data_IF_071305331411
#
_entry.id   IF_071305331411
#
_cell.length_a   1.000
_cell.length_b   1.000
_cell.length_c   1.000
_cell.angle_alpha   90.00
_cell.angle_beta   90.00
_cell.angle_gamma   90.00
#
_symmetry.space_group_name_H-M   'P 1'
#
loop_
_entity.id
_entity.type
_entity.pdbx_description
1 polymer ?
#
# COMPACT_ATOMS: atom_id res chain seq x y z
N UNK A 1 21.02 -30.84 -63.00
CA UNK A 1 20.12 -29.62 -62.52
C UNK A 1 21.23 -28.67 -62.05
N UNK A 2 21.60 -27.32 -62.92
CA UNK A 2 22.55 -26.33 -62.43
C UNK A 2 22.97 -26.08 -61.01
N UNK A 3 24.09 -25.89 -60.57
CA UNK A 3 24.25 -25.17 -58.82
C UNK A 3 23.59 -24.16 -58.44
N UNK A 4 23.63 -23.34 -59.35
CA UNK A 4 23.15 -22.00 -59.17
C UNK A 4 21.47 -22.31 -58.88
N UNK A 5 20.66 -23.15 -59.48
CA UNK A 5 19.03 -23.58 -58.75
C UNK A 5 18.96 -23.79 -57.36
N UNK A 6 20.23 -24.84 -57.19
CA UNK A 6 20.35 -25.39 -55.87
C UNK A 6 20.50 -24.62 -55.03
N UNK A 7 21.28 -23.68 -55.12
CA UNK A 7 21.43 -22.42 -54.17
C UNK A 7 21.00 -21.42 -54.15
N UNK A 8 19.97 -20.91 -54.86
CA UNK A 8 18.70 -20.16 -54.69
C UNK A 8 17.45 -20.89 -53.95
N UNK A 9 16.88 -22.00 -54.04
CA UNK A 9 16.68 -23.59 -53.51
C UNK A 9 16.73 -23.17 -51.67
N UNK A 10 17.97 -23.16 -51.59
CA UNK A 10 18.77 -23.44 -50.27
C UNK A 10 18.49 -22.37 -49.33
N UNK A 11 18.41 -21.05 -50.25
CA UNK A 11 18.18 -19.57 -49.60
C UNK A 11 16.81 -19.71 -48.81
N UNK A 12 15.71 -20.21 -50.36
CA UNK A 12 14.21 -19.75 -49.63
C UNK A 12 14.07 -21.09 -48.69
N UNK A 13 14.59 -22.16 -48.12
CA UNK A 13 14.64 -23.04 -47.37
C UNK A 13 15.07 -22.42 -46.24
N UNK A 14 15.98 -22.06 -46.06
CA UNK A 14 16.51 -21.50 -44.87
C UNK A 14 15.95 -20.19 -44.24
N UNK A 15 14.90 -19.71 -45.10
CA UNK A 15 13.71 -18.58 -45.51
C UNK A 15 12.40 -18.88 -45.01
N UNK A 16 12.28 -20.47 -44.89
CA UNK A 16 10.85 -20.80 -45.02
C UNK A 16 10.33 -20.67 -46.45
N UNK A 17 10.62 -20.32 -47.12
CA UNK A 17 9.46 -20.04 -48.04
C UNK A 17 9.48 -21.22 -49.10
N UNK A 18 9.70 -22.53 -49.27
CA UNK A 18 9.90 -23.68 -50.05
C UNK A 18 8.69 -24.05 -49.84
N UNK A 19 8.34 -24.92 -51.39
CA UNK A 19 7.34 -25.74 -50.85
C UNK A 19 8.07 -27.45 -50.68
N UNK A 20 6.63 -28.39 -50.49
CA UNK A 20 7.40 -29.62 -50.31
C UNK A 20 7.83 -30.20 -51.25
N UNK A 21 7.35 -30.00 -52.66
CA UNK A 21 7.88 -30.58 -53.73
C UNK A 21 9.49 -29.85 -54.40
N UNK A 22 9.62 -28.98 -53.72
CA UNK A 22 11.36 -28.60 -53.58
C UNK A 22 11.89 -29.07 -52.71
N UNK A 23 11.19 -28.90 -51.54
CA UNK A 23 11.75 -29.69 -50.56
C UNK A 23 12.54 -31.43 -50.72
N UNK A 24 11.46 -31.76 -51.30
CA UNK A 24 12.13 -33.51 -52.24
C UNK A 24 13.24 -33.08 -52.93
N UNK A 25 13.02 -32.36 -53.83
CA UNK A 25 14.08 -32.09 -54.73
C UNK A 25 15.25 -31.73 -54.20
N UNK A 26 15.68 -30.68 -52.98
CA UNK A 26 16.59 -30.45 -52.27
C UNK A 26 17.01 -31.74 -51.61
N UNK A 27 15.90 -32.58 -50.76
CA UNK A 27 16.74 -33.87 -50.20
C UNK A 27 17.27 -34.21 -50.72
N UNK A 28 16.80 -35.14 -52.30
CA UNK A 28 16.88 -35.55 -53.06
C UNK A 28 19.10 -35.45 -53.71
N UNK A 29 18.71 -34.38 -53.83
CA UNK A 29 20.16 -33.76 -54.43
C UNK A 29 21.30 -34.13 -53.23
N UNK A 30 20.90 -33.64 -51.70
CA UNK A 30 22.33 -33.51 -50.71
C UNK A 30 21.98 -34.91 -49.97
N UNK A 31 21.32 -35.88 -50.41
CA UNK A 31 21.36 -37.58 -49.80
C UNK A 31 21.82 -37.90 -51.09
N UNK A 32 22.44 -37.59 -52.42
CA UNK A 32 23.55 -37.68 -53.25
C UNK A 32 25.00 -37.57 -52.84
N UNK A 33 26.48 -38.79 -52.72
CA UNK A 33 27.16 -38.70 -52.67
C UNK A 33 28.50 -37.65 -53.14
N UNK A 34 27.75 -37.23 -54.47
CA UNK A 34 29.00 -36.01 -55.43
C UNK A 34 28.59 -34.51 -55.66
N UNK A 35 28.75 -33.64 -54.27
CA UNK A 35 28.30 -32.24 -53.95
C UNK A 35 29.79 -31.26 -53.89
N UNK A 36 29.22 -30.41 -54.62
CA UNK A 36 30.99 -29.38 -54.25
C UNK A 36 30.66 -29.06 -52.64
N UNK A 37 32.26 -28.47 -52.45
CA UNK A 37 32.46 -28.70 -51.17
C UNK A 37 31.99 -27.63 -49.76
N UNK A 38 31.32 -26.64 -50.74
CA UNK A 38 30.55 -25.62 -49.79
C UNK A 38 29.55 -25.75 -49.34
N UNK A 39 29.05 -27.17 -49.83
CA UNK A 39 27.55 -27.50 -49.95
C UNK A 39 27.87 -28.54 -48.65
N UNK A 40 28.44 -28.96 -48.18
CA UNK A 40 28.75 -30.36 -47.47
C UNK A 40 28.33 -29.73 -45.87
N UNK A 41 28.25 -28.71 -45.53
CA UNK A 41 27.52 -28.36 -44.35
C UNK A 41 25.75 -28.39 -44.47
N UNK A 42 25.56 -27.67 -45.38
CA UNK A 42 23.90 -28.30 -46.05
C UNK A 42 24.06 -29.72 -45.73
N UNK A 43 24.62 -30.49 -46.25
CA UNK A 43 24.34 -31.92 -46.75
C UNK A 43 24.18 -32.55 -45.05
N UNK A 44 25.05 -32.27 -43.98
CA UNK A 44 24.82 -32.65 -42.88
C UNK A 44 23.64 -32.59 -42.29
N UNK A 45 22.95 -31.23 -42.83
CA UNK A 45 21.73 -30.60 -42.34
C UNK A 45 21.06 -31.78 -42.40
N UNK A 46 20.86 -31.55 -44.11
CA UNK A 46 19.55 -33.20 -44.62
C UNK A 46 19.68 -34.09 -43.92
N UNK A 47 20.94 -34.25 -44.24
CA UNK A 47 21.34 -36.11 -43.64
C UNK A 47 20.99 -36.48 -42.24
N UNK A 48 20.77 -35.20 -41.01
CA UNK A 48 20.61 -35.09 -39.61
C UNK A 48 18.88 -35.12 -39.99
N UNK A 49 17.90 -34.48 -40.60
CA UNK A 49 16.87 -34.16 -40.50
C UNK A 49 15.92 -35.57 -41.37
N UNK A 50 16.95 -36.05 -42.05
CA UNK A 50 15.93 -37.07 -42.42
C UNK A 50 16.70 -38.55 -42.27
N UNK A 51 17.53 -38.40 -41.03
CA UNK A 51 18.09 -39.58 -40.47
C UNK A 51 16.75 -39.94 -39.44
N UNK A 52 16.43 -41.47 -39.66
CA UNK A 52 15.11 -41.88 -38.55
C UNK A 52 15.20 -41.53 -36.85
N UNK A 53 14.29 -41.17 -36.70
CA UNK A 53 13.51 -40.81 -35.26
C UNK A 53 14.60 -41.02 -34.77
N UNK A 54 15.43 -40.08 -34.01
CA UNK A 54 16.34 -40.44 -32.86
C UNK A 54 15.42 -40.72 -31.61
N UNK A 55 15.25 -42.16 -30.35
CA UNK A 55 14.72 -42.66 -29.89
C UNK A 55 15.11 -41.51 -28.66
N UNK A 56 13.99 -40.51 -28.23
CA UNK A 56 14.10 -39.82 -27.30
C UNK A 56 13.89 -40.23 -25.79
N UNK A 57 14.92 -40.08 -24.78
CA UNK A 57 14.96 -40.54 -24.19
C UNK A 57 13.58 -40.30 -23.45
N UNK A 58 12.90 -41.23 -22.44
CA UNK A 58 11.53 -40.66 -21.60
C UNK A 58 11.56 -39.55 -20.50
N UNK A 59 12.94 -40.11 -19.77
CA UNK A 59 13.92 -38.85 -18.98
C UNK A 59 13.76 -37.61 -19.39
N UNK A 60 14.13 -37.40 -20.81
CA UNK A 60 14.36 -36.08 -21.49
C UNK A 60 12.56 -35.63 -21.86
N UNK A 61 11.44 -36.11 -22.15
CA UNK A 61 10.54 -35.95 -22.23
C UNK A 61 9.58 -35.39 -21.41
N UNK A 62 9.75 -35.61 -20.00
CA UNK A 62 9.57 -35.41 -18.90
C UNK A 62 9.81 -34.32 -18.34
N UNK A 63 11.24 -34.21 -18.77
CA UNK A 63 12.27 -32.67 -18.10
C UNK A 63 11.21 -31.56 -19.22
N UNK A 64 11.10 -31.79 -20.15
CA UNK A 64 10.72 -31.00 -20.88
C UNK A 64 8.87 -30.64 -21.23
N UNK A 65 8.38 -31.09 -20.31
CA UNK A 65 6.77 -31.38 -20.01
C UNK A 65 6.96 -30.42 -18.79
N UNK A 66 7.67 -30.63 -17.16
CA UNK A 66 7.74 -29.83 -16.46
C UNK A 66 8.20 -28.64 -16.35
N UNK A 67 9.29 -28.32 -17.74
CA UNK A 67 9.95 -27.20 -17.99
C UNK A 67 8.49 -26.01 -19.03
N UNK A 68 7.81 -26.59 -19.26
CA UNK A 68 6.80 -25.93 -20.06
C UNK A 68 5.86 -25.51 -18.93
N UNK A 69 5.03 -26.51 -17.94
CA UNK A 69 4.23 -26.47 -17.07
C UNK A 69 4.81 -25.03 -16.09
N UNK A 70 6.31 -25.03 -15.52
CA UNK A 70 6.97 -24.24 -14.75
C UNK A 70 7.09 -22.64 -15.63
N UNK A 71 7.00 -22.48 -17.00
CA UNK A 71 6.76 -21.32 -17.68
C UNK A 71 5.29 -21.12 -17.72
N UNK A 72 4.36 -21.89 -17.84
CA UNK A 72 3.30 -21.57 -17.12
C UNK A 72 2.71 -20.64 -16.11
N UNK A 73 3.62 -21.22 -15.05
CA UNK A 73 2.91 -20.64 -13.44
C UNK A 73 3.69 -19.64 -13.22
N UNK A 74 5.05 -18.99 -14.00
CA UNK A 74 5.44 -17.59 -13.69
C UNK A 74 4.69 -16.63 -13.67
N UNK A 75 3.35 -16.64 -14.73
CA UNK A 75 2.73 -15.34 -14.55
C UNK A 75 2.23 -15.25 -13.12
N UNK A 76 2.88 -14.27 -12.27
CA UNK A 76 2.21 -13.62 -11.34
C UNK A 76 0.69 -13.29 -11.22
N UNK A 77 -0.29 -14.29 -10.90
CA UNK A 77 -1.57 -14.49 -10.75
C UNK A 77 -2.02 -13.25 -10.69
N UNK A 78 -2.86 -12.71 -11.69
CA UNK A 78 -3.64 -11.36 -11.86
C UNK A 78 -4.82 -11.28 -10.71
N UNK A 79 -4.80 -12.55 -10.37
CA UNK A 79 -5.69 -13.02 -8.81
C UNK A 79 -4.94 -11.84 -7.40
N UNK A 80 -3.59 -12.17 -7.01
CA UNK A 80 -2.98 -11.57 -6.17
C UNK A 80 -3.08 -9.86 -6.28
N UNK A 81 -3.08 -9.21 -7.61
CA UNK A 81 -2.91 -7.63 -8.31
C UNK A 81 -4.19 -7.52 -7.76
N UNK A 82 -5.19 -7.96 -7.89
CA UNK A 82 -7.19 -7.63 -7.95
C UNK A 82 -7.24 -7.49 -5.81
N UNK A 83 -6.44 -8.51 -5.18
CA UNK A 83 -6.68 -8.40 -4.04
C UNK A 83 -6.52 -7.11 -2.87
N UNK A 84 -5.11 -7.00 -3.87
CA UNK A 84 -4.17 -5.81 -3.20
C UNK A 84 -5.00 -4.64 -3.46
N UNK A 85 -5.18 -3.91 -4.84
CA UNK A 85 -6.17 -3.19 -5.21
C UNK A 85 -7.56 -2.51 -4.36
N UNK A 86 -8.63 -4.44 -4.56
CA UNK A 86 -9.63 -4.44 -3.87
C UNK A 86 -9.42 -4.00 -2.38
N UNK A 87 -8.38 -4.00 -1.77
CA UNK A 87 -8.58 -4.13 -0.27
C UNK A 87 -7.87 -2.47 -0.02
N UNK A 88 -7.11 -1.49 -1.10
CA UNK A 88 -6.76 0.12 -1.20
C UNK A 88 -8.29 0.30 -1.47
N UNK A 89 -9.35 0.37 -2.27
CA UNK A 89 -10.15 0.54 -2.41
C UNK A 89 -10.87 0.81 -1.61
N UNK A 90 -11.22 -0.46 -0.86
CA UNK A 90 -12.24 -0.91 0.26
C UNK A 90 -11.84 0.27 1.53
N UNK A 91 -9.93 0.61 1.50
CA UNK A 91 -10.03 1.53 2.57
C UNK A 91 -10.30 2.99 2.60
N UNK A 92 -10.49 3.37 1.30
CA UNK A 92 -10.80 4.40 0.45
C UNK A 92 -11.92 4.83 0.80
N UNK A 93 -12.71 4.12 0.66
CA UNK A 93 -14.43 4.09 0.85
C UNK A 93 -14.37 4.08 2.24
N UNK A 94 -13.96 3.53 3.39
CA UNK A 94 -13.78 3.60 4.88
C UNK A 94 -13.49 4.52 5.60
N UNK A 95 -12.19 5.24 4.72
CA UNK A 95 -11.71 6.65 5.17
C UNK A 95 -12.50 7.76 4.63
N UNK A 96 -13.03 7.66 3.38
CA UNK A 96 -14.19 8.54 3.39
C UNK A 96 -15.64 9.03 4.30
N UNK A 97 -16.10 7.47 4.53
CA UNK A 97 -17.17 7.34 5.73
C UNK A 97 -16.12 7.84 6.98
N UNK A 98 -15.08 7.55 7.51
CA UNK A 98 -14.90 8.06 8.57
C UNK A 98 -14.45 9.11 8.94
N UNK A 99 -14.19 10.07 7.40
CA UNK A 99 -13.73 11.90 7.46
C UNK A 99 -15.32 11.97 8.03
N UNK A 100 -16.61 11.92 7.03
CA UNK A 100 -17.72 12.11 7.16
C UNK A 100 -18.34 11.79 8.71
N UNK A 101 -18.41 10.88 8.92
CA UNK A 101 -18.71 10.55 10.59
C UNK A 101 -17.72 11.21 11.37
N UNK A 102 -16.51 11.71 11.32
CA UNK A 102 -15.08 12.27 12.03
C UNK A 102 -15.95 13.95 12.20
N UNK A 103 -16.43 14.58 11.04
CA UNK A 103 -16.76 16.27 10.73
C UNK A 103 -18.43 15.94 11.61
N UNK A 104 -19.17 14.73 11.53
CA UNK A 104 -20.42 14.88 12.18
C UNK A 104 -20.50 14.75 13.54
N UNK A 105 -19.58 13.63 13.86
CA UNK A 105 -19.44 13.69 15.53
C UNK A 105 -18.41 14.94 15.99
N UNK A 106 -17.59 15.14 15.65
CA UNK A 106 -17.24 16.71 15.91
C UNK A 106 -18.04 17.66 16.04
N UNK A 107 -19.01 18.16 14.87
CA UNK A 107 -19.65 19.12 15.40
C UNK A 107 -20.94 18.82 16.15
N UNK A 108 -21.22 17.42 16.60
CA UNK A 108 -22.27 17.17 17.82
C UNK A 108 -21.20 17.17 18.88
N UNK A 109 -20.02 17.36 19.25
CA UNK A 109 -19.71 17.36 20.35
C UNK A 109 -19.41 18.91 20.40
N UNK A 110 -18.79 19.29 19.37
CA UNK A 110 -19.15 20.90 19.48
C UNK A 110 -20.55 21.69 19.77
N UNK A 111 -21.67 21.04 19.47
CA UNK A 111 -22.71 21.27 19.76
C UNK A 111 -23.31 21.08 21.09
N UNK A 112 -23.25 19.98 21.88
CA UNK A 112 -23.42 19.00 22.97
C UNK A 112 -22.02 20.42 24.27
N UNK A 113 -20.96 20.46 23.33
CA UNK A 113 -19.97 21.59 24.57
C UNK A 113 -20.78 23.08 24.71
N UNK A 114 -21.52 23.26 23.40
CA UNK A 114 -22.38 24.61 23.17
C UNK A 114 -23.45 24.36 23.81
N UNK A 115 -23.80 23.34 24.37
CA UNK A 115 -25.36 23.32 25.28
C UNK A 115 -25.31 23.33 26.97
N UNK A 116 -23.60 23.99 27.02
CA UNK A 116 -24.21 25.01 27.95
C UNK A 116 -24.81 26.18 27.59
N UNK A 117 -25.97 25.40 28.35
CA UNK A 117 -26.85 26.66 28.28
C UNK A 117 -26.36 27.29 28.81
N UNK A 118 -26.58 28.67 28.88
CA UNK A 118 -25.93 30.19 28.84
C UNK A 118 -26.90 29.95 30.81
N UNK A 119 -25.81 29.91 31.77
CA UNK A 119 -26.19 29.96 33.35
C UNK A 119 -27.03 30.43 33.33
N UNK A 120 -27.40 31.87 33.21
CA UNK A 120 -28.78 32.75 32.87
C UNK A 120 -29.05 32.98 31.30
N UNK A 121 -30.88 33.27 31.49
CA UNK A 121 -31.45 32.96 30.62
C UNK A 121 -31.36 34.88 29.70
N UNK A 122 -30.88 35.51 30.52
CA UNK A 122 -30.95 36.96 30.08
C UNK A 122 -29.48 37.40 30.62
N UNK A 123 -28.81 38.42 29.91
CA UNK A 123 -27.89 38.81 30.05
C UNK A 123 -27.96 39.88 31.65
N UNK A 124 -28.61 40.30 31.72
CA UNK A 124 -29.51 41.30 32.87
C UNK A 124 -29.21 40.53 34.03
N UNK A 125 -29.77 39.23 33.65
CA UNK A 125 -29.75 38.45 34.75
C UNK A 125 -28.65 37.80 35.58
N UNK A 126 -27.57 37.38 34.83
CA UNK A 126 -26.33 37.15 34.79
C UNK A 126 -25.37 38.08 35.48
N UNK A 127 -25.99 39.97 35.23
CA UNK A 127 -25.31 40.44 35.93
C UNK A 127 -25.56 41.17 36.80
N UNK A 128 -27.07 41.06 37.85
CA UNK A 128 -27.52 40.91 38.65
C UNK A 128 -26.67 40.14 39.61
N UNK A 129 -26.50 38.67 39.42
CA UNK A 129 -26.40 37.30 39.90
C UNK A 129 -24.63 37.64 40.04
N UNK A 130 -24.03 38.35 39.90
CA UNK A 130 -22.55 38.06 39.49
C UNK A 130 -22.24 39.57 40.65
N UNK A 131 -23.39 40.72 40.32
CA UNK A 131 -23.10 41.51 41.38
C UNK A 131 -23.14 41.41 42.97
N UNK A 132 -24.51 40.27 42.85
CA UNK A 132 -24.41 39.61 44.29
C UNK A 132 -23.75 38.93 44.40
N UNK A 133 -22.97 38.14 43.76
CA UNK A 133 -21.89 37.11 44.21
C UNK A 133 -20.80 38.12 44.77
N UNK A 134 -20.37 39.33 44.37
CA UNK A 134 -19.14 39.62 44.90
C UNK A 134 -19.43 40.67 45.66
N UNK A 135 -20.80 41.09 46.14
CA UNK A 135 -21.06 41.65 47.54
C UNK A 135 -20.87 40.88 48.64
N UNK A 136 -21.24 39.11 48.33
CA UNK A 136 -21.50 38.23 49.27
C UNK A 136 -20.01 38.08 49.26
N UNK A 137 -19.17 38.06 48.86
CA UNK A 137 -17.73 37.86 48.90
C UNK A 137 -16.76 38.65 49.22
N UNK A 138 -17.14 40.02 49.30
CA UNK A 138 -16.64 41.14 49.79
C UNK A 138 -17.42 41.47 51.79
N UNK A 139 -17.92 40.79 51.84
CA UNK A 139 -18.75 40.86 52.96
C UNK A 139 -17.73 40.03 53.70
N UNK A 140 -18.12 38.61 52.98
CA UNK A 140 -17.28 37.74 53.89
C UNK A 140 -15.39 37.45 53.51
N UNK A 141 -15.15 38.54 53.11
CA UNK A 141 -13.64 38.96 53.42
C UNK A 141 -13.14 39.90 54.02
N UNK A 142 -14.45 40.79 54.12
CA UNK A 142 -14.15 41.88 55.26
C UNK A 142 -14.17 41.56 56.84
N UNK A 143 -15.31 40.49 57.06
CA UNK A 143 -15.67 39.64 58.51
C UNK A 143 -14.73 38.90 58.36
N UNK A 144 -13.42 38.23 57.86
CA UNK A 144 -12.70 37.45 57.73
C UNK A 144 -11.17 38.25 57.90
N UNK A 145 -11.19 39.27 57.17
CA UNK A 145 -9.57 40.16 57.69
C UNK A 145 -10.27 40.71 59.03
N UNK A 146 -11.65 41.45 59.49
CA UNK A 146 -11.87 41.84 61.19
C UNK A 146 -11.28 40.50 62.13
N UNK A 147 -11.36 39.22 61.79
CA UNK A 147 -11.86 37.87 63.02
C UNK A 147 -9.79 38.14 62.84
N UNK A 148 -9.32 38.02 61.45
CA UNK A 148 -7.96 37.90 61.79
C UNK A 148 -7.17 39.22 62.60
N UNK A 149 -7.56 40.36 62.29
CA UNK A 149 -7.34 41.61 62.82
C UNK A 149 -7.32 42.06 64.32
N UNK A 150 -8.65 41.07 64.77
CA UNK A 150 -8.72 41.23 66.61
C UNK A 150 -7.90 40.02 66.76
N UNK A 151 -8.07 38.54 65.79
CA UNK A 151 -6.98 37.96 66.70
C UNK A 151 -5.53 38.09 66.78
N UNK A 152 -4.80 39.01 65.55
CA UNK A 152 -3.73 39.48 66.05
C UNK A 152 -3.70 40.12 67.38
N UNK A 153 -4.67 41.01 67.38
CA UNK A 153 -4.62 42.79 68.56
C UNK A 153 -4.56 41.42 69.54
N UNK A 154 -5.13 40.28 69.73
CA UNK A 154 -5.55 39.82 70.55
C UNK A 154 -4.12 38.64 71.49
N UNK A 155 -3.19 38.27 70.30
CA UNK A 155 -2.21 37.80 70.59
C UNK A 155 -1.17 38.96 71.13
N UNK A 156 -1.17 39.74 70.47
CA UNK A 156 0.16 41.38 70.60
C UNK A 156 -0.13 41.20 71.91
N UNK A 157 -1.44 41.60 72.76
CA UNK A 157 -1.64 41.96 74.16
C UNK A 157 -1.06 40.87 74.86
N UNK A 158 -1.78 39.32 74.24
CA UNK A 158 -1.16 38.36 75.27
C UNK A 158 0.67 37.95 75.14
N UNK A 159 1.17 38.56 74.56
CA UNK A 159 2.59 38.52 73.94
C UNK A 159 2.96 40.09 74.89
N UNK A 160 2.22 41.05 74.82
CA UNK A 160 2.67 42.01 75.72
C UNK A 160 2.34 41.85 77.26
N UNK A 161 1.61 41.09 77.97
CA UNK A 161 1.22 40.90 78.86
C UNK A 161 2.02 39.62 79.65
N UNK A 162 2.64 38.75 78.74
CA UNK A 162 3.31 37.63 79.03
C UNK A 162 4.88 38.09 79.06
N UNK A 163 5.10 39.32 78.28
CA UNK A 163 6.83 40.33 78.47
C UNK A 163 6.82 40.94 79.88
N UNK A 164 6.17 41.35 79.74
CA UNK A 164 5.74 42.65 81.07
C UNK A 164 5.51 41.88 82.72
N UNK A 165 4.78 40.25 82.36
CA UNK A 165 4.91 39.44 83.50
C UNK A 165 6.33 38.34 83.61
N UNK A 166 7.36 38.71 82.69
CA UNK A 166 8.42 38.19 82.76
C UNK A 166 9.47 39.08 83.21
N UNK A 167 9.01 40.20 83.54
CA UNK A 167 10.17 41.32 84.61
C UNK A 167 9.99 42.08 85.56
#
# INVERSE_FOLDING_TARGET
MESNDIRKLLEKFYQGDTSLEEEKVLTAFFLQDDIPDELLSDKRLFCALNSESVEVPEESARTIEMLIDSFGEAEPSIRKIRFFHARYWMAGVAASLALLFGINEFQKQQRETALFSDTYNSPDEAYRATVAALQLFSENFSMGTESVEKANMHLEKAQEIINHSLK
#
